data_IF_612074886006
#
_entry.id   IF_612074886006
#
_cell.length_a   1.000
_cell.length_b   1.000
_cell.length_c   1.000
_cell.angle_alpha   90.00
_cell.angle_beta   90.00
_cell.angle_gamma   90.00
#
_symmetry.space_group_name_H-M   'P 1'
#
loop_
_entity.id
_entity.type
_entity.pdbx_description
1 polymer ?
#
# COMPACT_ATOMS: atom_id res chain seq x y z
N UNK A 1 -30.46 32.15 0.49
CA UNK A 1 -30.21 30.86 0.02
C UNK A 1 -28.68 31.38 -0.56
N UNK A 2 -27.59 31.12 0.31
CA UNK A 2 -26.50 31.29 0.18
C UNK A 2 -25.07 29.77 0.31
N UNK A 3 -25.31 29.23 -1.73
CA UNK A 3 -24.65 28.71 -1.46
C UNK A 3 -23.74 28.29 -1.21
N UNK A 4 -23.03 28.02 -0.21
CA UNK A 4 -21.98 27.71 0.74
C UNK A 4 -20.59 26.63 -0.69
N UNK A 5 -20.37 27.09 -1.49
CA UNK A 5 -19.46 26.31 -2.30
C UNK A 5 -18.43 26.10 -1.58
N UNK A 6 -17.71 25.10 -1.19
CA UNK A 6 -16.72 24.87 -0.38
C UNK A 6 -15.46 24.54 -1.48
N UNK A 7 -14.97 25.91 -1.31
CA UNK A 7 -13.57 25.92 -2.49
C UNK A 7 -12.39 24.86 -1.96
N UNK A 8 -12.44 24.04 -2.22
CA UNK A 8 -11.29 22.94 -2.06
C UNK A 8 -10.02 23.02 -2.24
N UNK A 9 -9.57 24.06 -1.57
CA UNK A 9 -7.86 23.91 -1.56
C UNK A 9 -7.11 23.27 -1.38
N UNK A 10 -6.05 23.20 -2.59
CA UNK A 10 -5.15 21.72 -2.37
C UNK A 10 -3.79 21.87 -1.57
N UNK A 11 -4.06 21.15 -0.21
CA UNK A 11 -3.11 21.41 0.84
C UNK A 11 -2.24 20.44 0.48
N UNK A 12 -1.96 20.01 -0.74
CA UNK A 12 -0.66 18.80 -1.46
C UNK A 12 0.52 19.61 -1.03
N UNK A 13 0.77 20.99 -1.34
CA UNK A 13 1.74 21.69 -0.89
C UNK A 13 2.28 21.82 0.46
N UNK A 14 1.93 21.92 1.48
CA UNK A 14 2.23 21.84 3.09
C UNK A 14 3.11 20.44 3.62
N UNK A 15 2.20 19.38 2.89
CA UNK A 15 2.01 18.21 3.68
C UNK A 15 3.27 17.59 2.64
N UNK A 16 3.23 18.00 1.52
CA UNK A 16 4.32 17.31 0.41
C UNK A 16 5.96 18.21 0.94
N UNK A 17 5.66 19.18 1.25
CA UNK A 17 7.49 19.93 1.86
C UNK A 17 7.55 19.17 2.87
N UNK A 18 6.49 19.03 4.02
CA UNK A 18 7.15 18.53 5.10
C UNK A 18 7.46 16.69 5.03
N UNK A 19 6.69 16.21 4.05
CA UNK A 19 6.97 14.36 3.59
C UNK A 19 8.36 14.59 2.78
N UNK A 20 8.46 15.81 1.76
CA UNK A 20 9.69 15.79 1.03
C UNK A 20 10.98 16.33 2.13
N UNK A 21 10.91 16.88 2.86
CA UNK A 21 11.66 17.52 4.14
C UNK A 21 12.47 16.42 4.68
N UNK A 22 11.73 15.60 5.19
CA UNK A 22 12.10 14.22 5.59
C UNK A 22 13.15 13.10 4.67
N UNK A 23 12.49 12.96 3.57
CA UNK A 23 13.34 12.43 2.40
C UNK A 23 14.85 12.90 2.38
N UNK A 24 14.79 13.99 2.09
CA UNK A 24 15.88 15.25 1.97
C UNK A 24 17.18 14.59 3.05
N UNK A 25 16.74 14.34 4.11
CA UNK A 25 17.77 13.47 5.33
C UNK A 25 18.26 12.61 4.90
N UNK A 26 17.66 11.48 4.30
CA UNK A 26 18.19 9.82 3.89
C UNK A 26 19.68 10.48 3.47
N UNK A 27 20.64 10.16 4.37
CA UNK A 27 22.20 9.76 3.96
C UNK A 27 22.13 8.52 2.84
N UNK A 28 22.99 8.87 1.85
CA UNK A 28 23.09 7.70 1.16
C UNK A 28 23.92 6.56 1.92
N UNK A 29 23.04 5.26 1.90
CA UNK A 29 23.71 4.27 2.77
C UNK A 29 25.55 3.57 1.93
N UNK A 30 26.50 3.93 3.04
CA UNK A 30 27.46 3.17 2.80
C UNK A 30 27.68 1.65 2.11
N UNK A 31 27.42 1.63 0.50
CA UNK A 31 28.00 0.10 -0.09
C UNK A 31 27.37 0.48 -1.14
N UNK A 32 27.47 0.84 -2.39
CA UNK A 32 26.75 0.49 -3.46
C UNK A 32 26.33 -0.79 -4.14
N UNK A 33 25.10 -1.00 -3.47
CA UNK A 33 24.22 -1.67 -4.23
C UNK A 33 24.07 -1.06 -5.64
N UNK A 34 24.22 -1.25 -6.60
CA UNK A 34 23.70 -0.78 -8.09
C UNK A 34 22.19 -0.66 -8.30
N UNK A 35 21.81 -0.86 -7.64
CA UNK A 35 20.00 -0.74 -8.41
C UNK A 35 19.21 -0.61 -7.02
N UNK A 36 19.27 0.57 -6.04
CA UNK A 36 18.58 0.95 -4.81
C UNK A 36 17.63 1.96 -5.64
N UNK A 37 16.49 1.57 -6.00
CA UNK A 37 15.06 2.20 -6.09
C UNK A 37 15.27 3.42 -5.60
N UNK A 38 14.96 4.75 -6.41
CA UNK A 38 14.98 6.13 -5.67
C UNK A 38 13.69 6.66 -6.46
N UNK A 39 12.67 6.91 -5.60
CA UNK A 39 11.66 7.76 -6.00
C UNK A 39 12.20 9.26 -6.18
N UNK A 40 11.12 9.92 -7.34
CA UNK A 40 11.39 11.49 -7.58
C UNK A 40 11.47 11.68 -6.36
N UNK A 41 11.58 13.10 -6.19
CA UNK A 41 11.32 14.46 -5.08
C UNK A 41 10.09 15.02 -4.99
N UNK A 42 9.41 14.53 -5.92
CA UNK A 42 8.09 15.21 -6.23
C UNK A 42 6.75 13.90 -5.98
N UNK A 43 7.96 12.42 -5.85
CA UNK A 43 7.19 11.44 -5.46
C UNK A 43 5.97 10.50 -4.53
N UNK A 44 5.33 10.64 -4.01
CA UNK A 44 4.72 9.92 -2.77
C UNK A 44 4.49 8.98 -2.61
N UNK A 45 5.66 7.49 -1.90
CA UNK A 45 5.06 6.26 -1.47
C UNK A 45 4.49 5.77 -0.90
N UNK A 46 3.43 4.65 -0.84
CA UNK A 46 2.98 4.05 -0.28
C UNK A 46 3.26 2.62 -0.32
N UNK A 47 3.79 1.88 0.58
CA UNK A 47 4.02 0.35 0.72
C UNK A 47 2.77 -0.21 1.41
N UNK A 48 2.08 -1.05 1.05
CA UNK A 48 0.98 -2.08 1.72
C UNK A 48 1.84 -3.16 1.92
N UNK A 49 1.97 -3.81 2.83
CA UNK A 49 2.14 -5.25 3.25
C UNK A 49 1.26 -6.09 3.92
N UNK A 50 1.26 -7.19 3.38
CA UNK A 50 0.76 -8.50 4.44
C UNK A 50 1.44 -8.81 5.29
N UNK A 51 0.44 -9.75 6.57
CA UNK A 51 1.21 -9.92 7.39
C UNK A 51 1.47 -11.39 6.85
N UNK A 52 0.85 -12.20 6.33
CA UNK A 52 1.10 -13.38 5.22
C UNK A 52 0.36 -13.26 4.00
N UNK A 53 0.65 -13.65 3.20
CA UNK A 53 -0.25 -14.52 1.98
C UNK A 53 -1.27 -14.16 1.88
N UNK A 54 -1.85 -14.22 1.20
CA UNK A 54 -3.78 -14.14 0.89
C UNK A 54 -4.14 -13.42 1.92
N UNK A 55 -4.04 -12.43 2.64
CA UNK A 55 -4.80 -11.59 3.30
C UNK A 55 -5.50 -10.19 2.47
N UNK A 56 -5.34 -10.45 1.79
CA UNK A 56 -5.93 -9.59 0.55
C UNK A 56 -4.80 -8.05 0.47
N UNK A 57 -3.64 -7.83 0.94
CA UNK A 57 -2.67 -7.08 0.71
C UNK A 57 -2.90 -6.15 -0.91
N UNK A 58 -3.03 -6.98 -1.79
CA UNK A 58 -3.05 -6.43 -3.07
C UNK A 58 -4.47 -6.20 -3.28
N UNK A 59 -5.46 -6.43 -2.73
CA UNK A 59 -6.77 -5.69 -2.96
C UNK A 59 -6.87 -4.74 -1.80
N UNK A 60 -6.53 -4.13 -0.65
CA UNK A 60 -6.11 -3.25 -0.22
C UNK A 60 -5.33 -2.07 -1.02
N UNK A 61 -4.10 -2.57 -1.61
CA UNK A 61 -3.33 -1.44 -2.24
C UNK A 61 -3.91 -1.17 -3.88
N UNK A 62 -5.05 -1.64 -4.54
CA UNK A 62 -5.80 -1.46 -5.47
C UNK A 62 -6.54 -0.06 -4.93
N UNK A 63 -7.13 -0.46 -3.59
CA UNK A 63 -8.11 0.14 -3.38
C UNK A 63 -7.78 1.99 -2.97
N UNK A 64 -6.32 1.77 -2.44
CA UNK A 64 -5.65 2.85 -2.20
C UNK A 64 -4.91 3.77 -3.31
N UNK A 65 -4.72 2.87 -4.06
CA UNK A 65 -4.52 3.33 -5.29
C UNK A 65 -5.44 4.22 -6.37
N UNK A 66 -6.62 3.21 -6.74
CA UNK A 66 -7.62 3.68 -6.96
C UNK A 66 -8.32 5.34 -6.40
N UNK A 67 -8.35 5.38 -4.85
CA UNK A 67 -8.18 6.73 -4.26
C UNK A 67 -7.10 7.62 -4.44
N UNK A 68 -6.19 7.58 -4.22
CA UNK A 68 -5.04 8.34 -4.72
C UNK A 68 -5.34 9.12 -6.06
N UNK A 69 -5.67 8.87 -6.96
CA UNK A 69 -6.22 9.10 -8.06
C UNK A 69 -6.98 10.60 -8.23
N UNK A 70 -7.97 10.32 -7.14
CA UNK A 70 -8.52 11.56 -6.87
C UNK A 70 -7.66 12.88 -6.31
N UNK A 71 -6.48 12.38 -6.10
CA UNK A 71 -5.29 13.77 -5.76
C UNK A 71 -4.85 13.59 -7.06
N UNK A 72 -4.42 13.14 -7.96
CA UNK A 72 -3.16 13.57 -8.80
C UNK A 72 -3.11 12.04 -9.74
N UNK A 73 -2.08 12.11 -10.62
CA UNK A 73 -1.56 10.66 -11.20
C UNK A 73 -1.04 9.75 -10.09
N UNK A 74 -1.47 8.49 -10.50
CA UNK A 74 -0.99 7.73 -9.57
C UNK A 74 -1.03 6.17 -10.07
N UNK A 75 -0.49 5.32 -9.23
CA UNK A 75 0.50 4.09 -10.32
C UNK A 75 0.42 2.94 -9.03
N UNK A 76 -0.05 1.44 -9.32
CA UNK A 76 0.72 0.68 -8.61
C UNK A 76 1.23 -0.39 -9.08
N UNK A 77 2.44 -0.39 -8.36
CA UNK A 77 3.74 -1.34 -8.24
C UNK A 77 3.08 -2.91 -7.55
N UNK A 78 3.37 -3.53 -8.25
CA UNK A 78 3.11 -4.96 -7.41
C UNK A 78 4.66 -6.03 -7.66
N UNK A 79 4.79 -5.89 -6.14
CA UNK A 79 6.64 -6.60 -6.37
C UNK A 79 6.41 -7.91 -6.05
N UNK A 80 5.17 -8.79 -6.18
CA UNK A 80 4.87 -10.66 -6.08
C UNK A 80 5.32 -10.73 -7.37
N UNK A 81 6.12 -11.94 -7.45
CA UNK A 81 6.67 -12.71 -8.50
C UNK A 81 5.03 -12.45 -9.55
N UNK A 82 5.64 -13.01 -10.74
CA UNK A 82 4.26 -13.49 -11.61
C UNK A 82 3.54 -14.55 -11.01
N UNK A 83 3.94 -15.63 -10.30
CA UNK A 83 3.12 -17.04 -9.59
C UNK A 83 2.25 -16.39 -8.71
N UNK A 84 2.36 -15.37 -7.98
CA UNK A 84 1.92 -14.51 -7.06
C UNK A 84 1.19 -13.26 -7.36
N UNK A 85 1.00 -13.13 -8.65
CA UNK A 85 0.74 -12.05 -9.14
C UNK A 85 -0.65 -12.00 -9.22
N UNK A 86 -2.12 -10.64 -8.13
CA UNK A 86 -3.51 -10.59 -7.91
C UNK A 86 -3.79 -9.69 -9.11
N UNK A 87 -2.86 -9.01 -9.76
CA UNK A 87 -3.21 -7.49 -10.75
C UNK A 87 -3.03 -7.68 -12.08
N UNK A 88 -3.17 -9.34 -12.43
CA UNK A 88 -3.00 -9.60 -13.79
C UNK A 88 -4.43 -9.33 -14.27
N UNK A 89 -5.52 -10.17 -13.31
CA UNK A 89 -7.08 -9.93 -13.44
C UNK A 89 -7.85 -8.86 -13.70
N UNK A 90 -6.84 -7.78 -12.32
CA UNK A 90 -7.36 -6.13 -12.45
C UNK A 90 -6.90 -5.48 -13.57
N UNK A 91 -6.56 -5.45 -14.50
CA UNK A 91 -6.04 -4.45 -15.88
C UNK A 91 -7.46 -4.88 -16.66
N UNK A 92 -8.22 -3.63 -17.18
CA UNK A 92 -8.90 -3.39 -18.38
C UNK A 92 -7.74 -3.76 -19.61
N UNK A 93 -6.47 -3.31 -19.55
CA UNK A 93 -5.76 -3.25 -20.84
C UNK A 93 -4.69 -3.98 -20.50
N UNK A 94 -3.83 -4.72 -21.75
CA UNK A 94 -1.95 -4.75 -21.12
C UNK A 94 -1.56 -4.10 -22.17
N UNK A 95 -0.50 -3.18 -21.47
CA UNK A 95 0.30 -2.28 -22.53
C UNK A 95 1.95 -3.59 -22.72
N UNK A 96 1.54 -4.59 -22.36
CA UNK A 96 2.93 -5.18 -22.58
C UNK A 96 4.42 -4.96 -21.77
N UNK A 97 5.54 -5.47 -22.42
CA UNK A 97 6.83 -5.86 -21.27
C UNK A 97 7.11 -4.61 -21.73
N UNK A 98 7.41 -4.03 -20.30
CA UNK A 98 8.54 -2.89 -20.04
C UNK A 98 10.27 -3.10 -19.79
N UNK A 99 10.87 -1.99 -19.90
CA UNK A 99 12.24 -1.95 -19.50
C UNK A 99 11.96 -2.54 -18.30
N UNK A 100 13.42 -3.68 -17.74
CA UNK A 100 14.08 -4.12 -16.91
C UNK A 100 13.07 -4.86 -16.22
N UNK A 101 12.38 -6.21 -16.81
CA UNK A 101 11.31 -7.22 -16.37
C UNK A 101 10.10 -6.90 -15.57
N UNK A 102 9.96 -5.55 -16.19
CA UNK A 102 8.35 -5.00 -15.70
C UNK A 102 7.65 -5.28 -16.99
N UNK A 103 6.24 -5.98 -16.51
CA UNK A 103 5.32 -5.48 -17.19
C UNK A 103 3.70 -4.13 -16.95
N UNK A 104 3.50 -3.26 -17.64
CA UNK A 104 2.74 -2.73 -17.76
C UNK A 104 1.13 -2.78 -18.13
N UNK A 105 0.39 -2.61 -17.23
CA UNK A 105 -1.42 -2.35 -17.63
C UNK A 105 -2.08 -1.63 -17.43
N UNK A 106 -3.02 -1.57 -17.67
CA UNK A 106 -4.01 -0.17 -17.11
C UNK A 106 -5.23 -0.80 -16.62
N UNK A 107 -5.87 0.34 -15.50
CA UNK A 107 -7.19 0.01 -15.25
C UNK A 107 -7.51 1.44 -14.89
N UNK A 108 -8.59 2.06 -15.68
CA UNK A 108 -9.00 3.41 -16.22
C UNK A 108 -7.91 4.22 -16.12
N UNK A 109 -7.58 5.12 -15.39
CA UNK A 109 -6.76 6.19 -15.07
C UNK A 109 -5.39 5.37 -14.12
N UNK A 110 -5.25 4.42 -13.96
CA UNK A 110 -4.29 3.89 -12.96
C UNK A 110 -3.22 2.92 -13.83
N UNK A 111 -2.03 3.09 -13.65
CA UNK A 111 -1.11 2.89 -14.42
C UNK A 111 -0.74 1.24 -13.28
N UNK A 112 -0.43 0.12 -13.69
CA UNK A 112 -0.46 -1.01 -13.34
C UNK A 112 1.05 -1.49 -13.60
N UNK A 113 1.80 -1.80 -12.77
CA UNK A 113 2.98 -2.16 -13.35
C UNK A 113 3.53 -3.61 -11.93
N UNK A 114 3.82 -4.33 -12.90
CA UNK A 114 4.19 -5.79 -12.39
C UNK A 114 5.22 -6.51 -13.20
N UNK A 115 5.68 -7.47 -11.98
CA UNK A 115 7.06 -7.95 -12.31
C UNK A 115 6.52 -9.21 -14.01
N UNK A 116 7.47 -9.12 -14.68
CA UNK A 116 7.18 -10.34 -15.99
C UNK A 116 8.48 -11.01 -15.60
N UNK A 117 9.03 -11.74 -14.57
CA UNK A 117 10.04 -12.67 -14.32
C UNK A 117 9.87 -12.84 -13.19
N UNK A 118 9.92 -14.02 -12.63
CA UNK A 118 10.49 -14.61 -11.39
C UNK A 118 11.46 -14.54 -10.20
N UNK A 119 12.30 -13.77 -11.00
CA UNK A 119 14.30 -13.96 -10.45
C UNK A 119 14.17 -12.52 -10.53
N UNK A 120 13.38 -11.75 -10.07
CA UNK A 120 13.71 -9.92 -10.96
C UNK A 120 13.91 -9.82 -9.63
N UNK A 121 14.35 -10.01 -8.55
CA UNK A 121 14.42 -9.15 -7.32
C UNK A 121 15.19 -8.17 -7.02
N UNK A 122 16.04 -7.63 -7.85
CA UNK A 122 17.00 -6.70 -8.15
C UNK A 122 16.58 -5.64 -8.85
N UNK A 123 15.84 -5.79 -9.56
CA UNK A 123 15.75 -4.74 -10.51
C UNK A 123 14.48 -3.31 -10.10
N UNK A 124 15.20 -2.38 -10.00
CA UNK A 124 14.27 -1.11 -9.61
C UNK A 124 12.82 -0.94 -10.54
N UNK A 125 11.72 -0.45 -10.08
CA UNK A 125 10.55 -0.34 -10.59
C UNK A 125 11.08 0.89 -11.89
N UNK A 126 9.92 1.26 -12.58
CA UNK A 126 10.85 1.86 -13.60
C UNK A 126 10.16 3.35 -13.26
N UNK A 127 11.06 4.46 -13.66
CA UNK A 127 10.38 5.62 -12.57
C UNK A 127 8.61 6.23 -13.67
N UNK A 128 8.71 6.73 -12.50
CA UNK A 128 7.18 7.48 -12.83
C UNK A 128 7.35 8.64 -14.35
N UNK A 129 6.28 8.26 -15.22
CA UNK A 129 5.80 9.33 -15.84
C UNK A 129 5.83 10.41 -15.76
N UNK A 130 4.88 10.89 -15.24
CA UNK A 130 4.10 12.51 -14.57
C UNK A 130 5.15 12.62 -13.24
N UNK A 131 5.03 13.90 -13.45
CA UNK A 131 5.06 14.57 -11.96
C UNK A 131 3.94 14.73 -10.93
N UNK A 132 4.41 14.44 -9.73
CA UNK A 132 4.04 14.49 -8.42
C UNK A 132 2.64 13.05 -8.59
N UNK A 133 3.72 12.28 -8.73
CA UNK A 133 3.25 10.58 -9.09
C UNK A 133 2.55 10.05 -7.49
N UNK A 134 1.49 10.03 -7.55
CA UNK A 134 1.55 9.03 -6.08
C UNK A 134 1.69 7.46 -6.25
N UNK A 135 2.66 6.77 -5.80
CA UNK A 135 3.06 5.88 -5.72
C UNK A 135 2.70 4.50 -4.61
N UNK A 136 1.55 3.66 -5.21
CA UNK A 136 1.60 2.47 -4.09
C UNK A 136 2.26 1.34 -4.20
N UNK A 137 2.99 0.92 -3.13
CA UNK A 137 3.86 -0.27 -3.68
C UNK A 137 2.79 -1.37 -3.17
N UNK A 138 2.61 -2.42 -3.35
CA UNK A 138 1.63 -3.88 -3.39
C UNK A 138 2.99 -4.42 -2.50
N UNK A 139 3.83 -4.22 -1.51
CA UNK A 139 4.90 -5.20 -1.40
C UNK A 139 4.59 -6.98 -0.64
N UNK A 140 3.37 -7.23 -1.24
CA UNK A 140 2.61 -8.98 -0.91
C UNK A 140 2.73 -8.65 0.95
N UNK A 141 3.97 -9.51 0.61
CA UNK A 141 4.26 -10.29 2.19
C UNK A 141 5.53 -10.36 2.26
N UNK A 142 6.27 -9.58 2.18
CA UNK A 142 7.48 -9.27 2.06
C UNK A 142 8.37 -8.72 3.26
N UNK A 143 8.05 -8.10 4.40
CA UNK A 143 8.32 -8.35 5.70
C UNK A 143 7.89 -9.67 6.28
N UNK A 144 7.63 -10.83 5.51
CA UNK A 144 7.88 -12.14 6.27
C UNK A 144 8.38 -12.98 5.80
N UNK A 145 9.20 -12.41 4.40
CA UNK A 145 10.11 -13.53 3.66
C UNK A 145 11.92 -13.09 4.10
N UNK A 146 12.36 -14.33 4.36
CA UNK A 146 14.03 -13.81 4.39
C UNK A 146 14.95 -14.52 3.24
N UNK A 147 15.89 -13.44 3.00
CA UNK A 147 16.23 -12.01 3.49
C UNK A 147 15.34 -11.38 2.60
N UNK A 148 14.74 -10.51 3.35
CA UNK A 148 13.71 -9.12 2.84
C UNK A 148 14.34 -8.88 1.91
N UNK A 149 13.60 -8.62 0.41
CA UNK A 149 14.38 -7.69 -0.30
C UNK A 149 15.27 -6.41 -0.13
N UNK A 150 16.35 -6.81 -0.41
CA UNK A 150 16.83 -4.88 -0.03
C UNK A 150 16.67 -3.74 -0.98
N UNK A 151 16.00 -4.17 -2.07
CA UNK A 151 15.55 -3.61 -3.31
C UNK A 151 14.81 -2.21 -2.79
N UNK A 152 13.41 -2.71 -1.58
CA UNK A 152 12.81 -1.50 -0.83
C UNK A 152 13.86 -1.00 0.61
N UNK A 153 14.71 0.11 -0.05
CA UNK A 153 14.83 0.84 1.37
C UNK A 153 13.31 1.41 1.86
N UNK A 154 13.31 1.27 3.15
CA UNK A 154 12.59 1.65 4.05
C UNK A 154 12.78 3.15 4.33
N UNK A 155 13.42 4.09 3.55
CA UNK A 155 13.96 5.19 3.83
C UNK A 155 13.27 5.98 2.92
N UNK A 156 13.08 5.51 1.60
CA UNK A 156 12.29 6.01 0.14
C UNK A 156 10.59 5.72 0.52
N UNK A 157 9.71 5.01 1.58
CA UNK A 157 8.62 5.36 1.69
C UNK A 157 7.70 5.96 2.47
N UNK A 158 6.67 6.95 2.20
CA UNK A 158 6.63 7.84 3.10
C UNK A 158 5.67 7.66 3.80
N UNK A 159 4.89 6.31 3.92
CA UNK A 159 4.07 5.50 5.00
C UNK A 159 4.15 4.07 4.55
N UNK A 160 3.41 3.56 5.65
CA UNK A 160 3.75 1.83 5.58
C UNK A 160 1.75 1.55 5.95
N UNK A 161 1.33 0.84 5.08
CA UNK A 161 0.15 0.21 5.47
C UNK A 161 0.32 -1.55 5.28
N UNK A 162 0.11 -1.66 6.95
CA UNK A 162 0.39 -3.39 7.30
C UNK A 162 -1.15 -4.17 7.23
N UNK A 163 -1.46 -5.13 6.17
CA UNK A 163 -2.81 -5.53 6.20
C UNK A 163 -3.05 -6.81 6.80
N UNK A 164 -3.74 -7.17 7.68
CA UNK A 164 -3.80 -8.39 8.58
C UNK A 164 -5.56 -8.37 8.70
N UNK A 165 -6.05 -10.26 9.03
CA UNK A 165 -7.05 -10.31 9.05
C UNK A 165 -7.45 -10.17 10.46
N UNK A 166 -8.56 -10.07 10.57
CA UNK A 166 -9.27 -10.36 11.83
C UNK A 166 -9.44 -11.94 12.54
N UNK A 167 -8.54 -12.29 13.03
CA UNK A 167 -8.25 -13.79 12.91
C UNK A 167 -7.17 -13.87 14.26
N UNK A 168 -7.42 -14.90 14.85
CA UNK A 168 -6.42 -14.91 15.73
C UNK A 168 -4.92 -15.24 15.57
N UNK A 169 -5.03 -16.32 14.50
CA UNK A 169 -3.45 -16.90 14.05
C UNK A 169 -2.91 -15.55 13.04
N UNK A 170 -3.88 -14.79 12.84
CA UNK A 170 -3.09 -13.19 11.95
C UNK A 170 -2.38 -12.29 12.99
N UNK A 171 -3.41 -12.34 13.99
CA UNK A 171 -3.24 -10.97 14.65
C UNK A 171 -1.95 -11.42 15.68
N UNK A 172 -1.70 -12.71 15.58
CA UNK A 172 -0.16 -12.85 16.41
C UNK A 172 1.01 -12.89 15.60
N UNK A 173 0.59 -12.58 14.35
CA UNK A 173 1.70 -12.51 13.34
C UNK A 173 2.00 -11.32 13.24
N UNK A 174 0.97 -11.04 13.32
CA UNK A 174 0.81 -9.01 13.56
C UNK A 174 1.93 -8.33 14.22
N UNK A 175 2.03 -9.05 15.39
CA UNK A 175 3.04 -8.23 16.00
C UNK A 175 4.35 -8.67 15.39
N UNK A 176 4.77 -9.75 15.20
CA UNK A 176 6.15 -10.40 14.62
C UNK A 176 6.63 -9.18 13.71
N UNK A 177 5.55 -9.11 12.70
CA UNK A 177 5.53 -7.97 11.42
C UNK A 177 5.52 -6.92 11.75
N UNK A 178 5.38 -6.44 12.59
CA UNK A 178 5.13 -5.06 13.57
C UNK A 178 6.80 -4.37 13.62
N UNK A 179 7.11 -5.73 14.36
CA UNK A 179 8.74 -5.85 15.21
C UNK A 179 10.20 -5.81 13.83
N UNK A 180 9.15 -6.01 12.78
CA UNK A 180 10.77 -5.90 11.48
C UNK A 180 10.38 -4.88 10.51
N UNK A 181 8.91 -4.45 10.84
CA UNK A 181 8.43 -2.93 10.15
C UNK A 181 9.39 -2.06 10.37
N UNK A 182 10.11 -1.50 9.22
CA UNK A 182 10.91 0.03 9.30
C UNK A 182 9.98 1.09 9.37
N UNK A 183 8.54 0.93 9.69
CA UNK A 183 7.99 2.22 10.02
C UNK A 183 7.41 2.26 11.45
N UNK A 184 7.97 3.40 11.78
CA UNK A 184 7.37 3.61 13.66
C UNK A 184 6.42 3.65 14.10
N UNK A 185 4.94 4.27 12.78
CA UNK A 185 3.69 4.11 13.22
C UNK A 185 2.89 3.81 11.73
N UNK A 186 2.88 2.64 11.16
CA UNK A 186 2.22 2.14 10.10
C UNK A 186 0.90 1.97 10.69
N UNK A 187 0.26 2.50 9.58
CA UNK A 187 -1.42 2.00 9.59
C UNK A 187 -1.63 0.31 9.69
N UNK A 188 -2.89 -0.39 10.33
CA UNK A 188 -3.68 -1.25 10.27
C UNK A 188 -4.51 -1.04 9.56
N UNK A 189 -4.42 -2.05 8.37
CA UNK A 189 -5.43 -2.50 7.45
C UNK A 189 -6.27 -3.69 7.83
N UNK A 190 -7.72 -3.73 8.86
CA UNK A 190 -8.21 -5.02 9.29
C UNK A 190 -8.68 -5.18 8.31
N UNK A 191 -8.94 -6.89 7.80
CA UNK A 191 -9.59 -7.11 6.44
C UNK A 191 -10.60 -7.86 7.52
N UNK A 192 -11.94 -7.63 7.74
CA UNK A 192 -13.22 -8.32 8.40
C UNK A 192 -14.22 -7.39 9.50
N UNK A 193 -14.14 -7.84 11.05
CA UNK A 193 -15.30 -7.06 11.97
C UNK A 193 -14.01 -6.07 12.37
N UNK A 194 -14.52 -4.82 12.82
CA UNK A 194 -13.75 -3.60 13.27
C UNK A 194 -13.55 -3.95 14.53
N UNK A 195 -12.25 -3.64 15.22
CA UNK A 195 -11.87 -4.45 16.96
C UNK A 195 -12.72 -3.94 17.52
N UNK A 196 -14.00 -2.97 17.51
CA UNK A 196 -15.01 -2.91 18.84
C UNK A 196 -16.04 -3.74 18.57
N UNK A 197 -15.97 -4.83 17.85
CA UNK A 197 -16.87 -5.74 17.26
C UNK A 197 -16.30 -7.31 17.73
N UNK A 198 -15.20 -7.42 18.09
CA UNK A 198 -14.17 -8.44 18.06
C UNK A 198 -14.80 -9.48 19.22
N UNK A 199 -15.23 -10.53 18.82
CA UNK A 199 -15.15 -11.73 20.25
C UNK A 199 -13.81 -11.98 21.01
N UNK A 200 -14.40 -12.04 22.19
CA UNK A 200 -13.22 -12.52 23.48
C UNK A 200 -11.92 -13.14 22.61
N UNK A 201 -11.68 -14.04 21.82
CA UNK A 201 -10.98 -14.74 21.50
C UNK A 201 -9.58 -13.63 20.58
N UNK A 202 -10.20 -13.01 19.92
CA UNK A 202 -9.94 -11.92 19.17
C UNK A 202 -9.26 -10.83 19.84
N UNK A 203 -9.87 -10.43 20.56
CA UNK A 203 -9.27 -9.73 21.72
C UNK A 203 -8.34 -10.04 23.06
N UNK A 204 -8.39 -11.35 22.87
CA UNK A 204 -7.28 -11.42 23.80
C UNK A 204 -6.08 -12.17 22.94
N UNK A 205 -5.86 -12.03 21.60
CA UNK A 205 -5.25 -11.97 20.61
C UNK A 205 -4.39 -10.92 20.61
N UNK A 206 -4.78 -9.82 20.55
CA UNK A 206 -3.93 -8.52 20.28
C UNK A 206 -3.04 -8.56 21.00
N UNK A 207 -1.87 -8.31 20.81
CA UNK A 207 -0.15 -7.95 21.58
C UNK A 207 0.32 -6.54 22.06
N UNK A 208 0.86 -5.74 22.57
CA UNK A 208 1.18 -4.64 22.96
C UNK A 208 1.09 -3.88 21.91
N UNK A 209 1.80 -3.73 20.65
CA UNK A 209 1.74 -3.09 19.68
C UNK A 209 0.68 -2.75 18.88
N UNK A 210 0.02 -3.78 18.39
CA UNK A 210 -1.30 -3.94 17.57
C UNK A 210 -2.16 -3.13 18.55
N UNK A 211 -2.61 -3.21 20.02
CA UNK A 211 -2.88 -2.52 20.91
C UNK A 211 -2.70 -1.26 20.35
N UNK A 212 -1.62 -0.45 20.79
CA UNK A 212 -1.06 0.56 21.30
C UNK A 212 -1.65 1.68 19.21
N UNK A 213 -1.55 1.00 18.01
CA UNK A 213 -1.90 1.06 17.03
C UNK A 213 -3.47 1.81 17.03
N UNK A 214 -4.44 0.22 17.32
CA UNK A 214 -5.98 0.48 17.63
C UNK A 214 -5.55 1.67 18.53
N UNK A 215 -5.72 2.07 19.62
CA UNK A 215 -6.16 2.78 20.81
C UNK A 215 -5.40 4.37 20.30
N UNK A 216 -4.51 4.42 19.70
CA UNK A 216 -3.79 5.47 18.76
C UNK A 216 -4.58 6.26 17.46
N UNK A 217 -5.82 5.22 17.42
CA UNK A 217 -6.78 5.21 16.01
C UNK A 217 -5.86 4.76 14.32
N UNK A 218 -4.61 4.31 14.87
CA UNK A 218 -4.23 4.14 13.33
C UNK A 218 -4.59 2.66 12.66
N UNK A 219 -6.09 2.57 13.14
CA UNK A 219 -6.35 1.12 12.16
C UNK A 219 -7.73 1.51 11.36
N UNK A 220 -8.22 0.77 10.00
CA UNK A 220 -8.83 1.20 9.28
C UNK A 220 -9.43 -0.33 8.91
N UNK A 221 -10.85 -0.42 8.99
CA UNK A 221 -11.43 -2.09 9.22
C UNK A 221 -12.08 -1.82 7.26
N UNK A 222 -11.72 -3.27 6.48
CA UNK A 222 -11.83 -3.43 5.41
C UNK A 222 -12.91 -4.29 5.27
N UNK A 223 -14.44 -4.20 5.00
CA UNK A 223 -15.03 -5.10 5.24
C UNK A 223 -14.79 -6.40 4.29
N UNK A 224 -14.30 -7.98 4.78
CA UNK A 224 -14.36 -9.18 3.78
C UNK A 224 -15.66 -8.72 3.26
N UNK A 225 -15.42 -8.70 1.63
CA UNK A 225 -16.10 -9.27 0.30
C UNK A 225 -16.37 -10.42 -0.66
N UNK A 226 -17.00 -11.41 -0.11
CA UNK A 226 -17.05 -12.86 -0.68
C UNK A 226 -17.32 -13.05 -1.57
N UNK A 227 -17.63 -12.03 -3.00
CA UNK A 227 -17.44 -11.95 -4.00
C UNK A 227 -15.64 -12.04 -4.25
N UNK A 228 -15.18 -10.91 -4.40
CA UNK A 228 -13.74 -10.51 -4.50
C UNK A 228 -13.12 -12.10 -3.73
N UNK A 229 -13.08 -12.67 -2.80
CA UNK A 229 -12.41 -13.41 -1.77
C UNK A 229 -12.39 -14.93 -2.79
N UNK A 230 -13.83 -15.08 -3.64
CA UNK A 230 -14.07 -16.22 -4.39
C UNK A 230 -13.81 -16.46 -6.32
N UNK A 231 -13.91 -14.94 -6.62
CA UNK A 231 -13.61 -14.30 -8.16
C UNK A 231 -12.11 -13.66 -8.35
N UNK A 232 -11.48 -13.10 -7.25
CA UNK A 232 -10.25 -12.26 -6.83
C UNK A 232 -10.60 -10.91 -7.54
N UNK A 233 -9.63 -10.20 -8.26
CA UNK A 233 -9.71 -8.78 -8.76
C UNK A 233 -10.23 -9.25 -10.15
N UNK A 234 -11.04 -8.03 -10.48
CA UNK A 234 -11.04 -7.88 -12.16
C UNK A 234 -11.32 -6.84 -12.55
N UNK A 235 -11.28 -6.32 -13.48
CA UNK A 235 -11.40 -5.01 -14.12
C UNK A 235 -12.57 -3.81 -13.53
N UNK A 236 -13.28 -4.87 -13.19
CA UNK A 236 -15.21 -4.45 -12.83
C UNK A 236 -14.29 -3.63 -11.18
N UNK A 237 -15.20 -2.47 -11.13
CA UNK A 237 -15.02 -1.59 -10.03
C UNK A 237 -15.05 -2.20 -8.85
N UNK A 238 -14.17 -1.65 -8.10
CA UNK A 238 -14.19 -2.20 -6.58
C UNK A 238 -15.45 -1.89 -5.25
N UNK A 239 -15.58 -2.73 -4.41
CA UNK A 239 -16.99 -2.01 -4.22
C UNK A 239 -17.11 -1.02 -3.15
N UNK A 240 -17.86 -0.26 -3.05
CA UNK A 240 -17.76 1.30 -2.41
C UNK A 240 -17.33 0.98 -1.09
N UNK A 241 -17.55 -0.10 -0.26
CA UNK A 241 -17.32 -0.09 1.04
C UNK A 241 -15.41 -0.23 0.88
N UNK A 242 -14.82 -0.86 0.04
CA UNK A 242 -13.52 -1.42 0.25
C UNK A 242 -12.65 0.94 -0.27
N UNK A 243 -13.36 1.69 -1.11
CA UNK A 243 -12.92 2.86 -1.51
C UNK A 243 -13.14 3.68 -0.59
N UNK A 244 -14.44 3.50 0.16
CA UNK A 244 -14.68 3.99 1.69
C UNK A 244 -13.67 3.65 2.81
N UNK A 245 -13.19 2.46 3.12
CA UNK A 245 -11.97 2.32 4.07
C UNK A 245 -10.49 2.68 3.13
N UNK A 246 -10.26 2.96 2.01
CA UNK A 246 -8.74 3.36 1.42
C UNK A 246 -8.80 5.02 1.48
N UNK A 247 -10.18 5.49 1.35
CA UNK A 247 -10.56 7.35 1.91
C UNK A 247 -10.05 7.37 3.49
N UNK A 248 -10.53 7.16 4.19
CA UNK A 248 -10.09 6.45 5.44
C UNK A 248 -8.93 6.45 6.00
N UNK A 249 -8.45 5.60 5.69
CA UNK A 249 -6.98 5.10 5.49
C UNK A 249 -6.15 6.32 4.98
N UNK A 250 -6.24 7.67 3.81
CA UNK A 250 -5.56 8.81 3.52
C UNK A 250 -6.00 9.63 4.57
N UNK A 251 -6.46 9.99 4.74
CA UNK A 251 -7.06 10.79 5.97
C UNK A 251 -6.06 10.55 7.71
N UNK A 252 -5.93 8.93 7.55
CA UNK A 252 -5.28 8.89 8.86
C UNK A 252 -3.80 9.30 8.52
N UNK A 253 -3.25 9.18 7.14
CA UNK A 253 -1.94 9.42 6.58
C UNK A 253 -1.34 10.80 6.70
N UNK A 254 -2.78 11.76 6.45
CA UNK A 254 -2.29 13.30 6.37
C UNK A 254 -2.73 13.35 5.00
N UNK A 255 -3.18 12.63 4.07
CA UNK A 255 -2.58 12.81 2.44
C UNK A 255 -4.20 13.37 1.68
N UNK A 256 -4.90 13.94 2.32
CA UNK A 256 -6.53 14.22 2.44
C UNK A 256 -6.78 15.58 3.33
N UNK A 257 -6.65 16.66 3.30
CA UNK A 257 -7.52 17.40 4.24
C UNK A 257 -9.04 17.75 3.76
#
# INVERSE_FOLDING_TARGET
>A
MTDNIIQWVPVAATVREALTRKARLAIQPPGGGLYAWQPRWDETVLAVCGVTGSVGATTVSLAVASVALLTGPARLIECAPPSRSGLVAAADSELGAGRGGWSRGQRDELTLIRRSAESLFDAPPPPPEEDGMFTVLDAGDLLTERPAPQSFAAEVVSGWVIVAKASVPCLRQLELVLDRSPAHSPILAIIGAPPGRWARPLVSAIQPRTRALIEAGRSVTFRHDRRLAMTGLTPDPLPNHMTASARRLFLLEGLFE
#
